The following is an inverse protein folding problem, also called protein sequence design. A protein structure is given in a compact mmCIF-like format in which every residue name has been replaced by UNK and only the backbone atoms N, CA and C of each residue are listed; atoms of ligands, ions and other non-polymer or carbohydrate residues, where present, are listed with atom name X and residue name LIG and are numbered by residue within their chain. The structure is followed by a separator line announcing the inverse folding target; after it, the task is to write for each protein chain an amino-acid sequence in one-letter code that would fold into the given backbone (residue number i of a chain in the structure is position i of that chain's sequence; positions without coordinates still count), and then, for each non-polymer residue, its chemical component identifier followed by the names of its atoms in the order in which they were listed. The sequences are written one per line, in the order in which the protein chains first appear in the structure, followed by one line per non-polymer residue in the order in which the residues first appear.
data_IF_906031084690
#
_entry.id   IF_906031084690
#
_cell.length_a   1.000
_cell.length_b   1.000
_cell.length_c   1.000
_cell.angle_alpha   90.00
_cell.angle_beta   90.00
_cell.angle_gamma   90.00
#
_symmetry.space_group_name_H-M   'P 1'
#
loop_
_entity.id
_entity.type
_entity.pdbx_description
1 polymer ?
#
# COMPACT_ATOMS: atom_id res chain seq x y z
N UNK A 1 10.67 7.65 2.49
CA UNK A 1 9.70 7.35 3.23
C UNK A 1 9.81 6.05 3.07
N UNK A 2 9.86 4.97 1.75
CA UNK A 2 9.51 3.53 1.66
C UNK A 2 10.39 2.91 2.91
N UNK A 3 11.90 3.08 3.23
CA UNK A 3 12.86 2.54 4.05
C UNK A 3 12.31 2.66 5.57
N UNK A 4 11.90 4.35 5.67
CA UNK A 4 11.22 5.02 7.39
C UNK A 4 9.73 3.76 7.24
N UNK A 5 9.27 3.90 6.24
CA UNK A 5 7.83 2.91 6.52
C UNK A 5 7.77 0.96 7.07
N UNK A 6 8.85 0.75 5.94
CA UNK A 6 9.56 -0.59 6.23
C UNK A 6 10.29 -0.59 7.50
N UNK A 7 11.58 -0.26 7.98
CA UNK A 7 12.57 -0.34 8.69
C UNK A 7 12.31 0.41 10.21
N UNK A 8 11.55 1.72 9.50
CA UNK A 8 10.85 2.53 11.23
C UNK A 8 11.27 3.38 11.64
N UNK A 9 13.05 2.76 11.79
CA UNK A 9 14.10 3.80 12.53
C UNK A 9 15.54 4.12 11.56
N UNK A 10 16.29 5.17 12.10
CA UNK A 10 17.45 5.65 10.91
C UNK A 10 18.32 4.31 11.65
N UNK A 11 17.98 3.65 12.81
CA UNK A 11 19.10 3.29 13.63
C UNK A 11 18.89 1.64 12.65
N UNK A 12 17.67 1.54 12.46
CA UNK A 12 17.47 0.08 11.82
C UNK A 12 18.00 -0.30 10.17
N UNK A 13 17.59 1.29 9.23
CA UNK A 13 18.31 1.27 7.98
C UNK A 13 19.81 0.86 8.29
N UNK A 14 20.77 2.13 9.58
CA UNK A 14 21.75 2.32 9.59
C UNK A 14 22.63 0.74 10.06
N UNK A 15 21.89 -0.02 10.72
CA UNK A 15 21.87 -1.61 11.14
C UNK A 15 22.37 -2.83 9.93
N UNK A 16 21.26 -2.47 9.27
CA UNK A 16 21.19 -3.17 7.93
C UNK A 16 22.07 -2.87 7.13
N UNK A 17 22.38 -1.50 6.63
CA UNK A 17 23.38 -1.19 5.85
C UNK A 17 24.61 -1.43 6.04
N UNK A 18 25.23 -1.60 7.56
CA UNK A 18 26.44 -2.05 7.82
C UNK A 18 26.40 -3.19 7.94
N UNK A 19 25.38 -3.65 8.16
CA UNK A 19 25.31 -5.65 7.69
C UNK A 19 25.32 -5.83 6.18
N UNK A 20 25.77 -5.00 5.62
CA UNK A 20 25.65 -5.24 4.30
C UNK A 20 24.83 -5.94 3.44
N UNK A 21 23.39 -5.94 4.19
CA UNK A 21 21.92 -6.83 3.57
C UNK A 21 21.39 -5.98 2.92
N UNK A 22 21.79 -5.98 1.36
CA UNK A 22 21.51 -4.99 0.28
C UNK A 22 19.72 -6.05 -0.02
N UNK A 23 19.45 -7.33 0.05
CA UNK A 23 18.57 -7.58 -0.21
C UNK A 23 17.20 -7.50 0.67
N UNK A 24 17.54 -7.42 1.90
CA UNK A 24 16.62 -6.84 2.89
C UNK A 24 16.66 -5.18 3.19
N UNK A 25 17.32 -4.48 2.20
CA UNK A 25 16.79 -3.21 1.73
C UNK A 25 16.16 -3.22 0.10
N UNK A 26 16.73 -4.35 -0.68
CA UNK A 26 16.46 -4.18 -1.62
C UNK A 26 14.87 -4.64 -2.14
N UNK A 27 14.27 -5.33 -0.37
CA UNK A 27 12.81 -6.27 -0.52
C UNK A 27 11.93 -4.74 -0.45
N UNK A 28 12.40 -3.59 0.26
CA UNK A 28 11.36 -2.75 0.58
C UNK A 28 10.91 -2.02 -0.58
N UNK A 29 9.74 -1.78 -0.77
CA UNK A 29 8.45 -1.62 -2.14
C UNK A 29 9.18 -0.06 -2.71
N UNK A 30 9.84 -0.09 -3.91
CA UNK A 30 10.14 1.13 -4.32
C UNK A 30 11.77 1.14 -4.24
N UNK A 31 12.66 0.43 -3.46
CA UNK A 31 14.06 0.26 -3.36
C UNK A 31 14.38 -1.05 -4.30
N UNK A 32 14.74 -0.64 -5.07
CA UNK A 32 15.35 -1.56 -6.07
C UNK A 32 17.03 -1.82 -6.02
N UNK A 33 17.83 -3.15 -6.25
CA UNK A 33 19.07 -3.19 -5.92
C UNK A 33 20.12 -2.15 -6.14
N UNK A 34 19.87 -1.58 -7.18
CA UNK A 34 20.36 0.20 -6.99
C UNK A 34 21.06 0.78 -6.11
N UNK A 35 19.04 0.97 -5.59
CA UNK A 35 19.59 2.38 -4.43
C UNK A 35 19.44 1.68 -3.31
N UNK A 36 19.86 0.02 -2.77
CA UNK A 36 19.70 -1.00 -2.13
C UNK A 36 21.33 -0.50 -1.40
N UNK A 37 22.39 -0.62 -2.77
CA UNK A 37 23.65 -0.66 -2.79
C UNK A 37 24.41 0.63 -2.38
N UNK A 38 23.41 1.61 -2.85
CA UNK A 38 24.16 3.15 -2.45
C UNK A 38 23.70 3.05 -1.13
N UNK A 39 22.70 3.06 -0.70
CA UNK A 39 22.59 2.97 1.01
C UNK A 39 23.41 2.24 1.66
N UNK A 40 23.82 1.04 1.22
CA UNK A 40 25.30 0.30 1.90
C UNK A 40 26.13 1.15 1.91
N UNK A 41 26.40 1.64 0.90
CA UNK A 41 27.74 2.58 0.44
C UNK A 41 27.96 3.73 0.82
N UNK A 42 26.91 4.64 1.50
CA UNK A 42 26.91 5.45 2.05
C UNK A 42 26.85 5.19 3.63
N UNK A 43 26.20 4.24 4.08
CA UNK A 43 26.91 4.02 5.69
C UNK A 43 28.07 3.47 6.00
N UNK A 44 28.30 2.83 4.42
CA UNK A 44 29.95 2.27 4.95
C UNK A 44 31.48 3.05 4.61
N UNK A 45 30.63 4.06 3.49
CA UNK A 45 32.17 5.17 2.89
C UNK A 45 33.01 5.65 3.73
N UNK A 46 34.25 5.24 4.58
CA UNK A 46 34.80 5.76 5.36
C UNK A 46 35.10 4.92 6.86
N UNK A 47 34.14 3.83 6.62
CA UNK A 47 34.40 2.94 7.80
C UNK A 47 33.32 3.23 9.03
N UNK A 48 33.99 2.78 10.21
CA UNK A 48 32.95 3.19 11.24
C UNK A 48 33.25 4.36 11.56
N UNK A 49 34.06 5.49 11.36
CA UNK A 49 34.25 6.56 11.34
C UNK A 49 34.11 7.05 10.16
N UNK A 50 33.38 6.92 9.49
CA UNK A 50 32.54 7.48 8.15
C UNK A 50 31.91 8.77 8.08
N UNK A 51 32.25 9.83 7.73
CA UNK A 51 31.81 11.05 7.75
C UNK A 51 29.57 11.45 7.93
N UNK A 52 29.44 10.37 7.23
CA UNK A 52 27.83 10.19 7.06
C UNK A 52 27.52 9.76 8.49
N UNK A 53 28.15 8.82 8.89
CA UNK A 53 27.55 7.93 10.45
C UNK A 53 27.62 9.35 11.10
N UNK A 54 28.99 9.96 11.07
CA UNK A 54 29.21 11.64 12.03
C UNK A 54 28.17 12.62 11.77
N UNK A 55 27.38 12.80 10.45
CA UNK A 55 26.00 13.29 10.50
C UNK A 55 24.98 13.09 11.36
N UNK A 56 24.44 11.73 11.14
CA UNK A 56 23.47 11.15 12.01
C UNK A 56 23.77 10.98 13.17
N UNK A 57 24.56 10.82 13.68
CA UNK A 57 25.05 11.09 14.97
C UNK A 57 25.17 12.08 15.65
N UNK A 58 25.30 13.85 14.78
CA UNK A 58 25.27 15.16 15.38
C UNK A 58 23.38 15.52 15.04
N UNK A 59 23.12 14.98 14.44
CA UNK A 59 21.14 15.33 14.40
C UNK A 59 20.92 14.38 15.16
N UNK A 60 21.15 13.58 15.93
CA UNK A 60 20.25 12.54 17.13
C UNK A 60 20.99 13.72 18.13
N UNK A 61 22.23 13.65 18.10
CA UNK A 61 22.60 14.64 19.33
C UNK A 61 21.81 15.64 19.36
N UNK A 62 21.55 16.48 18.27
CA UNK A 62 20.52 17.54 18.11
C UNK A 62 19.29 17.19 18.80
N UNK A 63 18.98 15.99 19.15
CA UNK A 63 17.38 15.62 19.03
C UNK A 63 16.37 15.56 17.74
N UNK A 64 16.92 15.57 16.85
CA UNK A 64 15.93 15.47 15.68
C UNK A 64 15.19 13.62 15.84
N UNK A 65 14.11 13.75 15.63
CA UNK A 65 13.08 12.47 15.12
C UNK A 65 13.65 11.88 14.15
N UNK A 66 14.39 10.65 14.32
CA UNK A 66 14.15 9.92 13.19
C UNK A 66 13.72 8.67 13.06
N UNK A 67 12.83 8.34 13.91
CA UNK A 67 11.69 7.18 13.63
C UNK A 67 10.67 7.97 13.26
N UNK A 68 9.70 7.15 12.17
CA UNK A 68 8.53 7.55 11.36
C UNK A 68 7.58 7.38 12.44
N UNK A 69 6.71 8.29 12.79
CA UNK A 69 5.40 8.04 13.87
C UNK A 69 4.54 7.44 13.07
N UNK A 70 4.73 6.05 12.81
CA UNK A 70 3.89 5.20 13.16
C UNK A 70 2.68 5.39 14.33
N UNK A 71 1.50 6.10 13.81
CA UNK A 71 0.20 5.59 14.74
C UNK A 71 -0.68 4.45 14.83
N UNK A 72 0.13 4.01 16.10
CA UNK A 72 -0.19 2.41 16.04
C UNK A 72 -1.87 2.52 16.53
N UNK A 73 -2.57 3.52 16.68
CA UNK A 73 -3.75 3.72 16.81
C UNK A 73 -4.81 3.73 15.82
N UNK A 74 -4.29 3.22 14.45
CA UNK A 74 -5.14 2.95 13.15
C UNK A 74 -4.55 1.74 12.61
N UNK A 75 -5.34 1.21 12.72
CA UNK A 75 -5.76 -0.58 12.67
C UNK A 75 -5.26 -0.34 10.98
N UNK A 76 -4.29 -1.26 10.08
CA UNK A 76 -3.61 -1.49 9.28
C UNK A 76 -4.66 -2.21 8.32
N UNK A 77 -5.94 -2.16 8.36
CA UNK A 77 -7.16 -2.25 7.36
C UNK A 77 -6.91 -2.93 6.07
N UNK A 78 -5.38 -2.11 5.20
CA UNK A 78 -5.34 -2.07 4.18
C UNK A 78 -3.86 -3.04 3.86
N UNK A 79 -3.30 -3.67 4.69
CA UNK A 79 -2.31 -4.22 4.61
C UNK A 79 -1.77 -5.32 3.68
N UNK A 80 -0.87 -5.49 2.82
CA UNK A 80 -0.55 -5.78 1.66
C UNK A 80 -1.23 -5.64 0.19
N UNK A 81 -2.78 -5.15 0.40
CA UNK A 81 -3.26 -4.14 -0.50
C UNK A 81 -2.49 -3.17 -1.21
N UNK A 82 -2.73 -2.99 -2.73
CA UNK A 82 -2.41 -1.77 -4.03
C UNK A 82 -3.82 -1.95 -4.01
N UNK A 83 -4.18 -0.31 -4.31
CA UNK A 83 -4.84 0.67 -4.78
C UNK A 83 -4.83 1.72 -5.62
N UNK A 84 -5.40 1.90 -6.90
CA UNK A 84 -4.94 2.87 -7.63
C UNK A 84 -6.29 3.88 -7.15
N UNK A 85 -5.75 5.12 -7.26
CA UNK A 85 -6.43 6.30 -7.31
C UNK A 85 -6.21 7.20 -8.40
N UNK A 86 -7.84 8.04 -8.77
CA UNK A 86 -8.39 8.22 -10.45
C UNK A 86 -9.54 9.16 -10.19
N UNK A 87 -8.95 10.29 -11.07
CA UNK A 87 -10.59 11.23 -10.28
C UNK A 87 -9.75 12.29 -9.48
N UNK A 88 -10.49 12.93 -9.08
CA UNK A 88 -10.82 13.73 -7.83
C UNK A 88 -11.77 13.48 -6.94
N UNK A 89 -11.34 13.52 -5.79
CA UNK A 89 -12.22 12.76 -4.43
C UNK A 89 -12.83 14.30 -3.88
N UNK A 90 -13.91 14.20 -3.29
CA UNK A 90 -14.52 15.69 -2.81
C UNK A 90 -13.81 15.93 -1.68
N UNK A 91 -14.07 14.71 -0.69
CA UNK A 91 -13.02 15.11 0.53
C UNK A 91 -12.00 14.12 0.82
N UNK A 92 -11.08 14.12 -0.22
CA UNK A 92 -10.02 13.62 0.16
C UNK A 92 -8.82 14.98 -1.08
N UNK A 93 -8.03 15.51 -1.08
CA UNK A 93 -6.69 15.67 -1.86
C UNK A 93 -6.34 14.61 -2.19
N UNK A 94 -5.83 14.30 -3.24
CA UNK A 94 -4.58 13.09 -4.14
C UNK A 94 -3.65 12.33 -3.11
N UNK A 95 -2.78 13.65 -2.72
CA UNK A 95 -2.36 13.56 -1.27
C UNK A 95 -2.71 12.73 0.19
N UNK A 96 -3.75 13.36 0.27
CA UNK A 96 -4.36 12.95 1.71
C UNK A 96 -4.91 11.51 1.32
N UNK A 97 -5.32 11.17 0.20
CA UNK A 97 -5.76 9.85 -0.10
C UNK A 97 -4.80 8.67 -0.10
N UNK A 98 -3.80 9.13 -0.68
CA UNK A 98 -2.53 8.51 -0.53
C UNK A 98 -2.11 7.92 0.77
N UNK A 99 -1.69 9.13 1.90
CA UNK A 99 -1.44 9.15 3.17
C UNK A 99 -2.19 8.45 4.13
N UNK A 100 -3.66 8.31 3.64
CA UNK A 100 -5.03 7.71 4.33
C UNK A 100 -4.48 6.08 4.36
N UNK A 101 -4.19 5.67 2.88
CA UNK A 101 -3.67 4.59 2.26
C UNK A 101 -2.74 3.61 3.26
N UNK A 102 -2.08 4.47 3.02
CA UNK A 102 -0.42 3.99 3.25
C UNK A 102 -0.31 4.03 5.07
N UNK A 103 -1.20 5.31 5.75
CA UNK A 103 -1.46 4.82 7.22
C UNK A 103 -2.08 3.64 7.76
N UNK A 104 -2.71 3.13 6.85
CA UNK A 104 -3.40 1.54 7.39
C UNK A 104 -2.58 0.47 6.75
N UNK A 105 -1.36 0.79 5.87
CA UNK A 105 -0.88 -0.40 5.59
C UNK A 105 -1.16 -0.97 4.09
N UNK A 106 -1.85 -0.12 3.32
CA UNK A 106 -2.04 -0.29 1.82
C UNK A 106 -1.17 0.32 0.72
N UNK A 107 -1.00 -0.10 -0.35
CA UNK A 107 0.11 0.58 -1.22
C UNK A 107 -0.28 1.25 -2.31
N UNK A 108 -0.09 2.28 -2.71
CA UNK A 108 -1.05 3.36 -3.77
C UNK A 108 -0.19 3.40 -5.44
N UNK A 109 -0.36 2.54 -5.91
CA UNK A 109 0.05 2.49 -7.70
C UNK A 109 -0.40 3.49 -8.80
N UNK A 110 -0.07 4.19 -9.60
CA UNK A 110 -0.20 5.04 -10.51
C UNK A 110 -0.91 4.13 -11.71
N UNK A 111 -0.61 2.73 -11.86
CA UNK A 111 -1.00 2.12 -12.75
C UNK A 111 -1.91 0.38 -12.30
N UNK A 112 -3.13 0.11 -13.15
CA UNK A 112 -3.82 -0.60 -12.81
C UNK A 112 -3.13 -1.89 -13.27
N UNK A 113 -3.30 -2.71 -12.62
CA UNK A 113 -2.35 -4.02 -13.05
C UNK A 113 -3.45 -5.40 -12.13
N UNK A 114 -3.02 -6.47 -12.89
CA UNK A 114 -3.20 -7.84 -11.91
C UNK A 114 -3.10 -7.43 -10.43
N UNK A 115 -2.06 -6.77 -9.74
CA UNK A 115 -1.61 -7.46 -9.01
C UNK A 115 -2.65 -6.07 -7.68
N UNK A 116 -3.38 -5.10 -8.65
CA UNK A 116 -4.28 -4.14 -8.29
C UNK A 116 -5.46 -4.39 -7.35
N UNK A 117 -5.72 -4.36 -5.86
CA UNK A 117 -6.85 -4.98 -5.42
C UNK A 117 -7.98 -4.43 -5.51
N UNK A 118 -8.29 -2.90 -5.61
CA UNK A 118 -8.80 -1.96 -5.78
C UNK A 118 -8.65 -0.56 -6.64
N UNK A 119 -9.37 -0.22 -7.41
CA UNK A 119 -9.14 1.09 -8.14
C UNK A 119 -10.56 2.11 -7.41
N UNK A 120 -9.94 3.11 -6.63
CA UNK A 120 -10.98 3.98 -6.30
C UNK A 120 -11.05 5.49 -7.15
N UNK A 121 -12.02 5.50 -7.69
CA UNK A 121 -12.34 6.44 -8.91
C UNK A 121 -13.76 7.78 -8.12
N UNK A 122 -12.86 9.11 -8.33
CA UNK A 122 -13.39 9.75 -7.87
C UNK A 122 -13.72 10.71 -9.48
N UNK A 123 -14.31 11.92 -9.27
CA UNK A 123 -14.63 12.86 -10.76
C UNK A 123 -13.71 13.02 -11.48
N UNK A 124 -14.27 12.46 -12.91
CA UNK A 124 -13.36 12.42 -14.46
C UNK A 124 -12.55 11.41 -13.96
N UNK A 125 -13.34 10.01 -13.90
CA UNK A 125 -12.33 9.05 -13.70
C UNK A 125 -10.89 9.07 -15.11
N UNK A 126 -11.11 9.04 -16.35
CA UNK A 126 -10.10 8.84 -17.46
C UNK A 126 -9.76 7.62 -17.48
N UNK A 127 -8.79 7.12 -18.66
CA UNK A 127 -8.45 5.89 -18.63
C UNK A 127 -8.04 5.19 -17.57
N UNK A 128 -8.03 5.29 -16.45
CA UNK A 128 -7.88 4.32 -15.32
C UNK A 128 -9.21 3.23 -15.10
N UNK A 129 -10.24 3.76 -15.24
CA UNK A 129 -11.17 3.04 -15.19
C UNK A 129 -11.49 2.19 -16.01
N UNK A 130 -11.36 2.88 -16.91
CA UNK A 130 -11.52 1.65 -18.00
C UNK A 130 -10.69 0.23 -18.69
N UNK A 131 -9.58 1.05 -17.80
CA UNK A 131 -8.51 -0.32 -17.73
C UNK A 131 -8.68 -1.56 -16.54
N UNK A 132 -9.69 -0.64 -15.51
CA UNK A 132 -10.08 -1.55 -14.68
C UNK A 132 -10.62 -2.19 -14.59
N UNK A 133 -11.99 -1.69 -15.15
CA UNK A 133 -13.16 -2.50 -16.17
C UNK A 133 -12.34 -3.96 -17.02
N UNK A 134 -11.53 -3.12 -17.79
CA UNK A 134 -10.93 -4.77 -18.46
C UNK A 134 -10.53 -5.73 -17.68
N UNK A 135 -9.44 -5.82 -16.60
CA UNK A 135 -8.73 -6.10 -15.99
C UNK A 135 -9.55 -7.38 -14.71
N UNK A 136 -10.82 -6.81 -14.74
CA UNK A 136 -12.08 -7.19 -13.35
C UNK A 136 -11.61 -6.63 -12.07
N UNK A 137 -10.85 -5.64 -12.13
CA UNK A 137 -10.46 -5.48 -10.41
C UNK A 137 -11.76 -4.21 -9.96
N UNK A 138 -12.14 -4.68 -8.78
CA UNK A 138 -13.33 -3.84 -8.54
C UNK A 138 -13.04 -2.48 -8.48
N UNK A 139 -14.01 -1.84 -8.49
CA UNK A 139 -13.93 -0.33 -8.67
C UNK A 139 -14.98 0.52 -7.44
N UNK A 140 -14.03 1.49 -7.11
CA UNK A 140 -14.61 1.87 -5.52
C UNK A 140 -14.81 3.58 -5.95
N UNK A 141 -16.04 3.93 -5.55
CA UNK A 141 -16.63 5.47 -5.54
C UNK A 141 -15.80 5.69 -3.91
N UNK A 142 -16.04 7.10 -4.17
CA UNK A 142 -15.15 7.93 -2.60
C UNK A 142 -16.20 7.55 -1.11
N UNK A 143 -17.40 6.97 -2.09
CA UNK A 143 -18.27 6.25 -0.37
C UNK A 143 -17.58 4.90 0.08
N UNK A 144 -16.91 3.98 -1.18
CA UNK A 144 -16.98 2.48 -0.68
C UNK A 144 -15.17 3.27 -0.34
N UNK A 145 -14.71 4.13 -1.08
CA UNK A 145 -13.19 4.07 -0.67
C UNK A 145 -13.07 4.44 1.18
N UNK A 146 -13.68 5.54 1.37
CA UNK A 146 -14.32 5.66 3.33
C UNK A 146 -14.34 4.70 3.94
N UNK A 147 -15.66 3.70 3.61
CA UNK A 147 -15.76 2.28 4.25
C UNK A 147 -14.39 1.44 3.92
N UNK A 148 -14.06 1.17 2.91
CA UNK A 148 -12.45 0.70 2.88
C UNK A 148 -11.48 0.96 3.75
N UNK A 149 -11.11 2.12 3.95
CA UNK A 149 -10.44 2.84 4.89
C UNK A 149 -10.81 2.11 6.59
N UNK A 150 -12.28 2.44 6.46
CA UNK A 150 -12.82 2.41 8.20
C UNK A 150 -12.35 0.84 8.42
N UNK A 151 -13.33 0.09 7.64
CA UNK A 151 -13.64 -1.64 8.17
C UNK A 151 -12.62 -2.25 7.21
N UNK A 152 -11.86 -2.34 6.19
CA UNK A 152 -11.04 -3.17 5.18
C UNK A 152 -11.62 -3.70 4.41
N UNK A 153 -11.44 -4.28 3.45
CA UNK A 153 -12.02 -5.15 2.12
C UNK A 153 -13.05 -5.81 2.70
N UNK A 154 -13.92 -5.84 2.08
CA UNK A 154 -15.24 -7.10 2.02
C UNK A 154 -14.65 -8.22 1.92
N UNK A 155 -15.12 -9.23 2.76
CA UNK A 155 -14.84 -10.89 2.58
C UNK A 155 -15.21 -10.88 1.36
N UNK A 156 -14.56 -11.79 0.46
CA UNK A 156 -14.71 -12.03 -1.28
C UNK A 156 -16.25 -12.69 -0.80
N UNK A 157 -16.84 -11.81 -1.89
CA UNK A 157 -18.13 -12.46 -1.91
C UNK A 157 -18.47 -13.64 -2.56
N UNK A 158 -19.23 -13.99 -1.33
CA UNK A 158 -19.57 -15.66 -1.60
C UNK A 158 -20.58 -16.04 -3.14
N UNK A 159 -20.23 -16.13 -4.00
CA UNK A 159 -20.99 -16.52 -4.65
C UNK A 159 -22.35 -16.59 -4.12
N UNK A 160 -23.35 -15.79 -5.02
CA UNK A 160 -24.84 -15.69 -4.46
C UNK A 160 -25.25 -17.22 -4.69
N UNK A 161 -26.17 -17.65 -3.90
CA UNK A 161 -26.15 -18.97 -3.71
C UNK A 161 -27.03 -19.32 -5.44
N UNK A 162 -26.31 -20.02 -6.00
CA UNK A 162 -26.62 -20.59 -7.14
C UNK A 162 -28.25 -21.13 -7.48
N UNK A 163 -29.14 -19.87 -8.23
CA UNK A 163 -30.79 -19.94 -7.49
C UNK A 163 -30.70 -21.53 -8.47
N UNK A 164 -31.14 -22.28 -7.81
CA UNK A 164 -31.49 -24.12 -8.12
C UNK A 164 -32.66 -23.57 -9.41
N UNK A 165 -33.11 -23.89 -10.58
CA UNK A 165 -33.89 -23.50 -11.08
C UNK A 165 -34.91 -24.44 -10.42
N UNK A 166 -36.22 -23.32 -10.43
CA UNK A 166 -37.61 -24.11 -10.57
C UNK A 166 -37.81 -25.42 -10.70
N UNK A 167 -38.04 -26.28 -9.94
CA UNK A 167 -38.32 -27.79 -10.26
C UNK A 167 -39.61 -27.97 -10.47
N UNK A 168 -39.52 -28.98 -12.07
CA UNK A 168 -40.65 -29.33 -12.60
C UNK A 168 -42.30 -29.56 -11.88
N UNK A 169 -43.04 -28.63 -12.26
CA UNK A 169 -44.39 -28.82 -11.54
C UNK A 169 -44.73 -30.39 -11.59
N UNK A 170 -45.73 -31.00 -10.71
CA UNK A 170 -45.77 -32.48 -10.87
C UNK A 170 -46.74 -32.12 -11.58
N UNK A 171 -47.07 -32.69 -13.04
CA UNK A 171 -47.82 -32.92 -13.67
C UNK A 171 -48.93 -33.51 -13.49
N UNK A 172 -50.25 -33.42 -13.37
CA UNK A 172 -51.93 -33.33 -12.85
C UNK A 172 -51.88 -34.28 -13.37
N UNK A 173 -52.59 -35.95 -12.93
CA UNK A 173 -53.04 -36.77 -13.89
C UNK A 173 -54.49 -36.84 -14.59
N UNK A 174 -53.96 -36.90 -15.71
CA UNK A 174 -55.19 -36.86 -16.87
C UNK A 174 -56.33 -37.97 -16.02
N UNK A 175 -57.07 -38.13 -15.86
CA UNK A 175 -58.74 -39.11 -15.34
C UNK A 175 -59.82 -38.11 -15.92
#
# INVERSE_FOLDING_TARGET
RALAAELATMDEIERVAVAQDVDRLAAVDGVGPVIARAVVEWFTDGGPDGWHRRIVQRWRAAGVVMADQRDDSVERTLAGLTLVVTGTLEGYSRDEAKEAVLARGGKVSGSVSKKTAFVVVGDNPGTKHDKAVQLAVPVLDEAGFTRLLADGPPPPEQEPPEQEPPEPEPSEPAG
#
